data_IF_858484623721
#
_entry.id   IF_858484623721
#
_cell.length_a   1.000
_cell.length_b   1.000
_cell.length_c   1.000
_cell.angle_alpha   90.00
_cell.angle_beta   90.00
_cell.angle_gamma   90.00
#
_symmetry.space_group_name_H-M   'P 1'
#
loop_
_entity.id
_entity.type
_entity.pdbx_description
1 polymer ?
#
# COMPACT_ATOMS: atom_id res chain seq x y z
N UNK A 1 -56.92 4.21 1.36
CA UNK A 1 -55.33 3.19 0.69
C UNK A 1 -54.70 3.96 0.87
N UNK A 2 -52.84 2.96 1.58
CA UNK A 2 -51.83 3.59 1.80
C UNK A 2 -51.08 2.59 0.66
N UNK A 3 -50.28 3.68 -0.19
CA UNK A 3 -49.63 2.41 -0.91
C UNK A 3 -47.98 2.08 -0.54
N UNK A 4 -47.68 0.90 0.52
CA UNK A 4 -46.43 1.19 1.23
C UNK A 4 -45.77 0.63 -0.10
N UNK A 5 -44.59 1.04 -0.62
CA UNK A 5 -43.64 1.12 -1.75
C UNK A 5 -42.42 0.42 -0.72
N UNK A 6 -42.18 -1.15 -0.89
CA UNK A 6 -41.49 -1.61 -0.77
C UNK A 6 -40.49 -1.44 -1.65
N UNK A 7 -39.77 -0.69 -1.00
CA UNK A 7 -38.24 -0.49 -1.98
C UNK A 7 -37.25 -1.48 -1.70
N UNK A 8 -37.55 -2.53 -3.16
CA UNK A 8 -37.04 -3.50 -3.16
C UNK A 8 -35.42 -2.99 -3.34
N UNK A 9 -34.61 -3.58 -2.23
CA UNK A 9 -32.98 -3.12 -2.13
C UNK A 9 -32.48 -3.89 -3.35
N UNK A 10 -32.30 -3.44 -4.53
CA UNK A 10 -31.92 -3.84 -5.65
C UNK A 10 -30.48 -4.76 -5.82
N UNK A 11 -30.16 -5.94 -5.31
CA UNK A 11 -29.03 -6.51 -5.36
C UNK A 11 -28.28 -5.97 -6.64
N UNK A 12 -26.83 -5.03 -6.18
CA UNK A 12 -25.81 -5.11 -7.40
C UNK A 12 -25.73 -5.68 -8.27
N UNK A 13 -25.78 -5.64 -9.59
CA UNK A 13 -25.99 -6.79 -10.83
C UNK A 13 -24.86 -6.99 -11.27
N UNK A 14 -23.20 -6.42 -10.32
CA UNK A 14 -21.98 -6.81 -10.39
C UNK A 14 -21.56 -7.06 -9.73
N UNK A 15 -20.47 -8.18 -9.49
CA UNK A 15 -19.86 -8.90 -8.02
C UNK A 15 -19.09 -7.84 -7.14
N UNK A 16 -18.58 -8.13 -6.44
CA UNK A 16 -18.24 -7.06 -5.30
C UNK A 16 -16.65 -6.51 -5.91
N UNK A 17 -17.00 -5.24 -6.66
CA UNK A 17 -15.83 -4.81 -7.52
C UNK A 17 -14.57 -5.27 -6.73
N UNK A 18 -13.59 -5.14 -7.43
CA UNK A 18 -11.61 -5.37 -7.14
C UNK A 18 -11.67 -4.39 -6.70
N UNK A 19 -11.01 -4.07 -5.63
CA UNK A 19 -10.69 -2.97 -4.60
C UNK A 19 -9.59 -2.02 -5.08
N UNK A 20 -10.08 -0.84 -5.24
CA UNK A 20 -9.15 0.31 -5.81
C UNK A 20 -7.34 -0.29 -5.61
N UNK A 21 -6.59 0.00 -6.47
CA UNK A 21 -5.15 -0.07 -6.43
C UNK A 21 -4.92 0.63 -4.83
N UNK A 22 -3.57 -0.41 -4.56
CA UNK A 22 -2.86 0.01 -3.23
C UNK A 22 -1.68 0.31 -4.03
N UNK A 23 -1.05 -0.01 -4.95
CA UNK A 23 -0.05 0.66 -5.47
C UNK A 23 0.61 2.14 -5.03
N UNK A 24 2.25 2.10 -4.25
CA UNK A 24 1.73 3.51 -3.62
C UNK A 24 3.34 4.20 -4.74
N UNK A 25 2.86 5.22 -5.42
CA UNK A 25 3.48 5.85 -5.91
C UNK A 25 4.60 6.89 -5.24
N UNK A 26 5.82 6.82 -4.34
CA UNK A 26 6.09 7.45 -3.59
C UNK A 26 7.13 8.74 -4.74
N UNK A 27 7.41 8.73 -5.78
CA UNK A 27 8.11 9.96 -6.55
C UNK A 27 6.81 11.02 -6.97
N UNK A 28 5.56 10.52 -7.33
CA UNK A 28 4.34 11.93 -7.38
C UNK A 28 4.30 12.33 -5.81
N UNK A 29 4.47 11.36 -4.43
CA UNK A 29 4.28 12.23 -3.29
C UNK A 29 5.51 13.38 -3.30
N UNK A 30 6.75 12.88 -3.62
CA UNK A 30 7.71 13.72 -3.70
C UNK A 30 7.40 15.15 -4.48
N UNK A 31 6.85 15.05 -5.59
CA UNK A 31 6.80 15.77 -6.53
C UNK A 31 6.23 17.15 -5.88
N UNK A 32 4.65 16.59 -5.50
CA UNK A 32 3.66 17.09 -4.65
C UNK A 32 4.34 17.74 -3.69
N UNK A 33 5.10 17.40 -2.78
CA UNK A 33 5.64 17.99 -1.73
C UNK A 33 6.83 18.85 -2.03
N UNK A 34 7.45 18.90 -2.93
CA UNK A 34 8.25 20.21 -3.65
C UNK A 34 7.34 21.00 -4.37
N UNK A 35 5.73 21.05 -5.03
CA UNK A 35 5.20 22.21 -4.90
C UNK A 35 4.67 22.81 -3.72
N UNK A 36 4.35 22.20 -2.55
CA UNK A 36 4.19 22.65 -1.18
C UNK A 36 5.08 23.64 -1.09
N UNK A 37 6.64 23.22 -0.93
CA UNK A 37 7.58 23.66 -0.39
C UNK A 37 7.98 25.00 -1.29
N UNK A 38 7.56 24.88 -2.31
CA UNK A 38 7.95 26.46 -3.39
C UNK A 38 7.06 27.05 -2.76
N UNK A 39 5.66 27.07 -2.63
CA UNK A 39 4.64 27.74 -2.15
C UNK A 39 4.65 28.38 -1.01
N UNK A 40 5.65 27.95 -0.03
CA UNK A 40 6.08 28.22 1.13
C UNK A 40 7.86 29.43 0.99
N UNK A 41 8.08 29.16 -0.25
CA UNK A 41 9.34 29.52 -0.53
C UNK A 41 10.98 28.56 0.59
N UNK A 42 10.20 27.28 0.63
CA UNK A 42 11.03 26.61 1.59
C UNK A 42 11.87 25.47 0.78
N UNK A 43 12.99 25.83 0.93
CA UNK A 43 13.67 24.18 0.02
C UNK A 43 13.25 23.20 0.78
N UNK A 44 12.75 22.07 0.10
CA UNK A 44 12.40 20.55 0.36
C UNK A 44 13.84 19.55 0.80
N UNK A 45 14.70 20.04 1.25
CA UNK A 45 15.97 19.39 1.53
C UNK A 45 16.24 18.82 3.28
N UNK A 46 16.49 17.71 3.51
CA UNK A 46 16.75 17.14 4.98
C UNK A 46 17.68 17.86 5.37
N UNK A 47 18.84 18.36 4.51
CA UNK A 47 19.81 19.64 5.71
C UNK A 47 19.74 20.73 6.36
N UNK A 48 18.28 20.69 5.34
CA UNK A 48 17.83 22.21 5.90
C UNK A 48 16.26 22.26 6.78
N UNK A 49 15.72 21.15 6.63
CA UNK A 49 14.46 20.36 7.02
C UNK A 49 14.77 19.83 8.52
N UNK A 50 14.92 20.42 9.62
CA UNK A 50 14.73 19.13 10.74
C UNK A 50 14.20 18.17 10.84
N UNK A 51 14.10 17.24 11.50
CA UNK A 51 13.19 15.92 11.63
C UNK A 51 12.33 16.06 12.29
N UNK A 52 11.09 15.81 11.99
CA UNK A 52 9.75 15.71 13.18
C UNK A 52 10.38 14.95 14.29
N UNK A 53 9.88 16.20 15.35
CA UNK A 53 10.21 15.35 16.54
C UNK A 53 11.19 15.29 17.38
N UNK A 54 12.13 15.68 16.44
CA UNK A 54 13.42 16.15 17.57
C UNK A 54 13.50 17.57 18.23
N UNK A 55 14.21 18.02 19.15
CA UNK A 55 14.19 19.08 19.59
C UNK A 55 14.53 19.75 19.02
N UNK A 56 15.33 20.39 17.88
CA UNK A 56 15.14 21.13 17.22
C UNK A 56 14.16 21.59 16.61
N UNK A 57 13.26 20.41 15.78
CA UNK A 57 11.82 20.69 15.27
C UNK A 57 11.13 21.10 16.10
N UNK A 58 10.64 20.49 17.20
CA UNK A 58 10.17 21.35 18.55
C UNK A 58 10.63 22.68 18.71
N UNK A 59 11.44 23.27 18.75
CA UNK A 59 11.61 24.10 19.18
C UNK A 59 11.36 25.17 18.29
N UNK A 60 10.92 25.23 17.26
CA UNK A 60 10.36 25.77 16.16
C UNK A 60 8.73 26.06 16.25
N UNK A 61 8.50 27.74 15.91
CA UNK A 61 7.11 28.35 16.22
C UNK A 61 6.45 27.46 15.39
N UNK A 62 5.13 27.37 15.69
CA UNK A 62 3.79 26.69 15.23
C UNK A 62 3.72 26.99 13.88
N UNK A 63 4.20 28.05 13.65
CA UNK A 63 3.66 29.17 12.28
C UNK A 63 5.05 28.88 11.02
N UNK A 64 6.12 28.34 11.80
CA UNK A 64 7.54 28.20 11.17
C UNK A 64 6.61 27.11 9.40
N UNK A 65 7.08 27.89 8.37
CA UNK A 65 6.69 26.94 7.31
C UNK A 65 7.24 25.28 7.55
N UNK A 66 8.58 25.78 7.97
CA UNK A 66 9.40 24.45 7.76
C UNK A 66 9.24 23.20 8.95
N UNK A 67 8.40 23.59 10.00
CA UNK A 67 8.16 22.92 10.86
C UNK A 67 7.03 21.81 10.05
N UNK A 68 5.99 22.41 9.26
CA UNK A 68 5.00 21.88 8.62
C UNK A 68 6.01 21.11 7.30
N UNK A 69 6.55 21.24 6.47
CA UNK A 69 7.32 21.11 5.45
C UNK A 69 8.02 19.56 6.16
N UNK A 70 8.70 19.73 7.27
CA UNK A 70 9.37 18.74 7.59
C UNK A 70 8.53 17.40 8.06
N UNK A 71 7.09 17.50 8.53
CA UNK A 71 6.19 16.49 8.46
C UNK A 71 5.93 16.00 6.92
N UNK A 72 6.00 16.70 6.19
CA UNK A 72 5.29 16.58 4.79
C UNK A 72 6.43 15.59 4.46
N UNK A 73 7.97 15.81 4.61
CA UNK A 73 8.97 15.17 3.28
C UNK A 73 9.00 13.46 4.67
N UNK A 74 8.65 13.60 5.72
CA UNK A 74 8.28 12.50 6.71
C UNK A 74 7.60 11.86 5.76
N UNK A 75 6.31 11.95 5.50
CA UNK A 75 5.50 11.38 4.79
C UNK A 75 6.00 11.02 3.36
N UNK A 76 6.65 11.31 2.79
CA UNK A 76 7.80 11.18 1.73
C UNK A 76 8.28 9.71 1.68
N UNK A 77 8.97 10.35 2.96
CA UNK A 77 10.02 8.88 3.36
C UNK A 77 8.94 8.06 3.81
N UNK A 78 7.81 8.26 4.28
CA UNK A 78 6.96 6.64 4.58
C UNK A 78 6.33 6.42 3.16
N UNK A 79 6.19 7.03 2.58
CA UNK A 79 5.75 6.56 1.14
C UNK A 79 6.52 5.61 0.61
N UNK A 80 7.88 5.82 0.15
CA UNK A 80 9.26 5.83 -0.06
C UNK A 80 9.23 4.14 0.38
N UNK A 81 9.57 3.71 1.71
CA UNK A 81 9.78 2.55 2.83
C UNK A 81 8.53 2.05 2.16
N UNK A 82 7.21 2.11 1.55
CA UNK A 82 6.15 1.41 1.90
C UNK A 82 6.28 0.76 0.00
N UNK A 83 6.71 1.60 -0.82
CA UNK A 83 7.07 1.54 -2.13
C UNK A 83 7.76 0.31 -2.62
N UNK A 84 9.44 0.68 -1.44
CA UNK A 84 9.92 0.07 -1.58
C UNK A 84 9.76 -1.50 -1.23
N UNK A 85 8.85 -1.28 0.01
CA UNK A 85 8.26 -2.91 0.65
C UNK A 85 7.20 -3.33 -0.25
N UNK A 86 6.71 -2.69 -1.11
CA UNK A 86 5.73 -3.49 -1.96
C UNK A 86 7.00 -4.02 -3.42
N UNK A 87 8.06 -3.56 -3.66
CA UNK A 87 8.64 -3.85 -4.85
C UNK A 87 9.16 -5.03 -3.61
N UNK A 88 9.73 -5.20 -2.69
CA UNK A 88 10.70 -6.41 -2.44
C UNK A 88 9.59 -7.44 -2.11
N UNK A 89 8.05 -7.34 -1.58
CA UNK A 89 7.41 -8.39 -1.77
C UNK A 89 6.91 -8.83 -3.32
N UNK A 90 6.89 -8.28 -3.88
CA UNK A 90 6.94 -8.83 -5.40
C UNK A 90 8.18 -8.99 -6.38
N UNK A 91 9.08 -8.92 -5.94
CA UNK A 91 9.85 -9.63 -6.28
C UNK A 91 10.13 -11.00 -5.62
N UNK A 92 9.95 -10.85 -3.93
CA UNK A 92 10.02 -12.27 -3.58
C UNK A 92 8.95 -13.58 -4.14
N UNK A 93 7.94 -12.60 -4.35
CA UNK A 93 6.94 -13.53 -5.41
C UNK A 93 7.46 -13.71 -6.40
N UNK A 94 7.68 -13.82 -7.49
CA UNK A 94 8.68 -14.06 -8.24
C UNK A 94 9.45 -14.69 -8.55
N UNK A 95 10.22 -14.74 -7.00
CA UNK A 95 11.49 -15.72 -6.79
C UNK A 95 10.88 -17.29 -6.50
N UNK A 96 9.65 -16.56 -5.41
CA UNK A 96 9.07 -18.05 -5.16
C UNK A 96 8.30 -18.77 -6.57
N UNK A 97 7.92 -18.33 -7.34
CA UNK A 97 6.97 -18.59 -8.66
C UNK A 97 8.36 -19.39 -9.68
N UNK A 98 9.35 -18.58 -9.64
CA UNK A 98 10.73 -19.13 -10.68
C UNK A 98 10.90 -20.37 -9.74
N UNK A 99 11.11 -20.52 -8.31
CA UNK A 99 11.66 -21.25 -7.47
C UNK A 99 11.51 -23.09 -7.97
N UNK A 100 10.63 -23.54 -8.48
CA UNK A 100 10.02 -24.73 -9.06
C UNK A 100 8.62 -24.63 -10.23
N UNK A 101 8.63 -26.20 -10.72
CA UNK A 101 7.10 -26.05 -11.39
C UNK A 101 6.19 -26.77 -10.47
N UNK A 102 5.22 -24.98 -10.49
CA UNK A 102 4.11 -25.94 -9.40
C UNK A 102 2.96 -25.99 -9.97
N UNK A 103 3.28 -26.27 -11.13
CA UNK A 103 2.23 -26.99 -11.60
C UNK A 103 2.61 -28.67 -11.57
N UNK A 104 3.80 -29.55 -11.50
CA UNK A 104 4.17 -30.23 -11.24
C UNK A 104 3.68 -30.56 -9.70
N UNK A 105 3.88 -29.82 -8.58
CA UNK A 105 4.33 -29.97 -7.39
C UNK A 105 2.85 -30.15 -7.23
N UNK A 106 1.60 -29.58 -7.82
CA UNK A 106 -0.25 -28.78 -7.56
C UNK A 106 -0.25 -30.66 -8.04
N UNK A 107 0.19 -31.39 -8.97
CA UNK A 107 -0.31 -32.36 -9.71
C UNK A 107 0.15 -33.92 -8.53
N UNK A 108 1.45 -33.52 -8.15
CA UNK A 108 1.93 -34.62 -7.23
C UNK A 108 1.14 -34.30 -5.67
N UNK A 109 1.11 -33.25 -5.04
CA UNK A 109 -0.03 -32.99 -4.19
C UNK A 109 -1.57 -33.46 -4.65
N UNK A 110 -1.98 -32.98 -5.42
CA UNK A 110 -3.12 -33.96 -5.63
C UNK A 110 -3.18 -35.37 -5.46
N UNK A 111 -2.73 -35.84 -6.39
CA UNK A 111 -2.25 -37.39 -6.70
C UNK A 111 -2.41 -37.98 -5.42
N UNK A 112 -1.12 -37.37 -4.61
CA UNK A 112 -0.98 -37.94 -2.68
C UNK A 112 -2.32 -38.15 -2.52
N UNK A 113 -3.26 -36.79 -1.99
CA UNK A 113 -4.66 -37.34 -1.98
C UNK A 113 -5.56 -38.09 -2.26
N UNK A 114 -5.61 -38.21 -3.48
CA UNK A 114 -6.25 -39.60 -3.55
C UNK A 114 -5.68 -40.73 -3.89
N UNK A 115 -4.60 -41.11 -3.28
CA UNK A 115 -3.96 -42.09 -2.95
C UNK A 115 -4.68 -42.39 -1.36
N UNK A 116 -4.31 -41.17 -0.70
CA UNK A 116 -4.68 -41.57 1.10
C UNK A 116 -6.04 -41.31 0.94
N UNK A 117 -6.82 -41.28 0.22
CA UNK A 117 -8.17 -41.19 -0.13
C UNK A 117 -8.77 -42.93 -0.12
N UNK A 118 -7.85 -43.45 -0.99
CA UNK A 118 -8.19 -44.71 -1.45
C UNK A 118 -8.13 -45.53 0.03
N UNK A 119 -6.80 -45.46 0.46
CA UNK A 119 -6.44 -45.96 1.22
C UNK A 119 -7.32 -45.70 2.76
N UNK A 120 -7.80 -44.60 2.80
CA UNK A 120 -9.01 -44.75 3.85
C UNK A 120 -10.37 -45.30 3.55
N UNK A 121 -10.48 -45.65 2.32
CA UNK A 121 -11.85 -46.32 2.16
C UNK A 121 -11.98 -47.38 1.91
N UNK A 122 -10.49 -48.08 1.97
CA UNK A 122 -10.38 -49.80 2.06
C UNK A 122 -10.23 -50.25 3.43
#
# INVERSE_FOLDING_TARGET
>A
MTHQKIEQEARPDSGAGSPASRSINWYETLIYAGRIAAQHNVALDHRDLPIPGTMQWCGLPDGDARKLLALILGGVREALTNSSRQDAIADAGEAVWEAENWSQVAQQVQRRRQIDAIRRAS
#
